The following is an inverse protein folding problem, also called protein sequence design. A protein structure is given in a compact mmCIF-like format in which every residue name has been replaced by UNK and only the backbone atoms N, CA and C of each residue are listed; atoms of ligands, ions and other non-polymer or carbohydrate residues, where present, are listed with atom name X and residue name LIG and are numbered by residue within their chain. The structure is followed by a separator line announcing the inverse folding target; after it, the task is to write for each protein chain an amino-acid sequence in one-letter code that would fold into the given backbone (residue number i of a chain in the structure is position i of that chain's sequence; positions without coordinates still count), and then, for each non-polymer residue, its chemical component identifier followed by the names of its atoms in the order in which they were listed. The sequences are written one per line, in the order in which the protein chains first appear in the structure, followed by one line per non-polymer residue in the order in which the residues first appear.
data_IF_534718290867
#
_entry.id   IF_534718290867
#
_cell.length_a   1.000
_cell.length_b   1.000
_cell.length_c   1.000
_cell.angle_alpha   90.00
_cell.angle_beta   90.00
_cell.angle_gamma   90.00
#
_symmetry.space_group_name_H-M   'P 1'
#
loop_
_entity.id
_entity.type
_entity.pdbx_description
1 polymer ?
#
# COMPACT_ATOMS: atom_id res chain seq x y z
N UNK A 1 21.63 6.34 21.20
CA UNK A 1 21.13 5.84 19.97
C UNK A 1 20.19 4.94 20.81
N UNK A 2 18.70 5.46 20.42
CA UNK A 2 18.09 5.02 21.14
C UNK A 2 17.28 4.42 20.75
N UNK A 3 17.09 2.69 21.72
CA UNK A 3 17.04 1.44 21.72
C UNK A 3 15.39 1.01 20.79
N UNK A 4 14.88 2.18 21.17
CA UNK A 4 13.15 2.67 20.04
C UNK A 4 13.78 2.03 18.66
N UNK A 5 14.71 2.81 17.83
CA UNK A 5 14.92 3.08 16.59
C UNK A 5 15.95 2.07 16.22
N UNK A 6 16.15 1.31 16.73
CA UNK A 6 17.09 -0.10 16.59
C UNK A 6 16.20 -1.10 16.94
N UNK A 7 14.80 -1.02 17.30
CA UNK A 7 13.93 -2.24 17.52
C UNK A 7 13.52 -2.25 16.32
N UNK A 8 12.90 -0.66 15.38
CA UNK A 8 12.16 0.01 14.49
C UNK A 8 12.78 -0.48 13.03
N UNK A 9 14.28 -0.22 13.40
CA UNK A 9 14.90 -0.97 12.41
C UNK A 9 15.05 -2.51 12.09
N UNK A 10 15.68 -2.92 12.91
CA UNK A 10 15.17 -4.67 13.36
C UNK A 10 13.42 -5.10 12.63
N UNK A 11 12.98 -4.48 13.33
CA UNK A 11 11.21 -4.80 12.71
C UNK A 11 11.28 -4.62 11.28
N UNK A 12 11.63 -3.39 10.50
CA UNK A 12 11.59 -3.37 9.23
C UNK A 12 12.47 -4.30 8.57
N UNK A 13 13.91 -4.51 8.89
CA UNK A 13 14.74 -5.35 8.09
C UNK A 13 14.11 -7.02 8.39
N UNK A 14 13.06 -7.06 9.58
CA UNK A 14 12.50 -8.77 9.56
C UNK A 14 11.37 -8.50 8.44
N UNK A 15 10.54 -7.73 8.48
CA UNK A 15 9.69 -7.57 7.78
C UNK A 15 9.84 -7.58 5.94
N UNK A 16 11.17 -7.23 5.86
CA UNK A 16 11.54 -6.81 4.42
C UNK A 16 12.09 -8.54 3.83
N UNK A 17 12.62 -9.21 5.03
CA UNK A 17 13.01 -10.77 4.82
C UNK A 17 11.53 -11.87 4.64
N UNK A 18 10.56 -11.57 5.08
CA UNK A 18 9.31 -12.08 5.38
C UNK A 18 8.54 -11.51 4.25
N UNK A 19 8.43 -10.14 3.60
CA UNK A 19 7.34 -9.95 2.60
C UNK A 19 8.28 -10.09 1.11
N UNK A 20 7.38 -10.07 0.19
CA UNK A 20 7.73 -10.22 -1.73
C UNK A 20 8.64 -8.91 -1.38
N UNK A 21 9.65 -9.27 -1.99
CA UNK A 21 10.47 -10.30 -2.90
C UNK A 21 11.24 -11.62 -2.09
N UNK A 22 11.30 -11.24 -1.19
CA UNK A 22 12.51 -12.24 -0.39
C UNK A 22 12.30 -13.33 0.04
N UNK A 23 10.85 -13.44 0.12
CA UNK A 23 10.47 -14.36 1.03
C UNK A 23 10.61 -16.01 -0.13
N UNK A 24 10.46 -16.14 -1.64
CA UNK A 24 11.20 -16.61 -2.27
C UNK A 24 11.73 -16.87 -2.80
N UNK A 25 12.88 -16.06 -2.31
CA UNK A 25 14.37 -16.27 -2.72
C UNK A 25 14.75 -17.29 -1.47
N UNK A 26 14.99 -16.45 -0.15
CA UNK A 26 15.05 -17.74 0.44
C UNK A 26 15.22 -19.45 0.09
N UNK A 27 14.29 -20.40 -0.29
CA UNK A 27 14.05 -21.48 -0.39
C UNK A 27 15.15 -21.49 -1.51
N UNK A 28 15.37 -20.82 -2.35
CA UNK A 28 16.12 -20.71 -3.83
C UNK A 28 17.30 -20.85 -2.95
N UNK A 29 17.86 -19.79 -2.66
CA UNK A 29 19.54 -19.63 -1.95
C UNK A 29 19.96 -20.61 -1.31
N UNK A 30 18.69 -21.00 -0.25
CA UNK A 30 18.87 -22.42 0.88
C UNK A 30 19.40 -23.77 -0.51
N UNK A 31 18.64 -23.57 -1.56
CA UNK A 31 18.12 -24.83 -2.42
C UNK A 31 19.49 -24.96 -2.89
N UNK A 32 20.10 -24.01 -3.38
CA UNK A 32 21.51 -23.70 -4.07
C UNK A 32 22.89 -24.23 -2.92
N UNK A 33 22.37 -23.75 -2.08
CA UNK A 33 23.73 -24.06 -0.94
C UNK A 33 23.69 -25.45 -0.74
N UNK A 34 22.52 -26.38 -0.88
CA UNK A 34 22.08 -27.59 -0.17
C UNK A 34 22.92 -28.72 -1.43
N UNK A 35 23.17 -27.91 -2.77
CA UNK A 35 23.41 -29.06 -3.94
C UNK A 35 24.15 -29.49 -3.82
N UNK A 36 25.52 -29.11 -3.11
CA UNK A 36 26.78 -29.83 -2.45
C UNK A 36 26.86 -30.85 -1.87
N UNK A 37 25.78 -30.95 -0.65
CA UNK A 37 26.00 -32.01 0.43
C UNK A 37 24.18 -32.87 0.31
N UNK A 38 23.77 -31.96 -0.26
CA UNK A 38 21.87 -33.12 -0.44
C UNK A 38 21.33 -32.61 -1.97
N UNK A 39 21.89 -33.27 -3.12
CA UNK A 39 21.80 -32.59 -4.38
C UNK A 39 20.20 -32.65 -4.66
N UNK A 40 19.18 -33.58 -4.38
CA UNK A 40 18.11 -33.72 -4.40
C UNK A 40 17.27 -32.89 -3.75
N UNK A 41 17.55 -32.63 -2.42
CA UNK A 41 16.81 -31.58 -1.64
C UNK A 41 17.13 -30.18 -2.03
N UNK A 42 18.42 -29.60 -2.33
CA UNK A 42 18.69 -28.84 -2.86
C UNK A 42 17.76 -28.04 -4.17
N UNK A 43 17.87 -29.70 -5.22
CA UNK A 43 16.78 -28.97 -6.47
C UNK A 43 15.83 -29.11 -6.30
N UNK A 44 15.04 -29.68 -5.62
CA UNK A 44 13.58 -29.31 -5.02
C UNK A 44 13.15 -27.96 -4.24
N UNK A 45 14.30 -28.18 -3.39
CA UNK A 45 14.03 -26.85 -2.95
C UNK A 45 14.05 -25.35 -3.87
N UNK A 46 15.15 -25.20 -4.52
CA UNK A 46 15.25 -23.98 -5.67
C UNK A 46 14.17 -24.37 -6.62
N UNK A 47 13.74 -24.79 -7.18
CA UNK A 47 12.64 -24.97 -7.69
C UNK A 47 11.37 -24.90 -7.01
N UNK A 48 11.34 -24.92 -6.08
CA UNK A 48 10.10 -24.95 -4.92
C UNK A 48 9.55 -22.92 -4.97
N UNK A 49 11.27 -22.50 -4.77
CA UNK A 49 11.15 -21.29 -4.95
C UNK A 49 10.92 -20.81 -5.98
N UNK A 50 11.63 -20.95 -7.00
CA UNK A 50 11.17 -20.32 -8.01
C UNK A 50 9.68 -20.42 -8.56
N UNK A 51 8.83 -21.53 -8.55
CA UNK A 51 7.67 -21.77 -8.39
C UNK A 51 6.95 -20.93 -7.42
N UNK A 52 7.25 -20.68 -6.39
CA UNK A 52 6.26 -19.77 -5.28
C UNK A 52 6.72 -18.26 -6.17
N UNK A 53 7.75 -17.59 -5.97
CA UNK A 53 8.21 -16.49 -6.69
C UNK A 53 7.28 -16.29 -8.40
N UNK A 54 7.57 -17.10 -9.39
CA UNK A 54 6.00 -16.92 -10.61
C UNK A 54 5.33 -16.83 -10.43
N UNK A 55 4.38 -17.63 -8.55
CA UNK A 55 2.63 -17.74 -8.46
C UNK A 55 2.98 -16.00 -7.96
N UNK A 56 3.89 -15.22 -6.99
CA UNK A 56 3.25 -14.29 -6.52
C UNK A 56 3.45 -13.43 -7.66
N UNK A 57 4.06 -13.42 -8.69
CA UNK A 57 4.40 -12.17 -9.84
C UNK A 57 3.30 -12.56 -10.29
N UNK A 58 2.68 -13.71 -10.87
CA UNK A 58 1.42 -13.61 -12.03
C UNK A 58 0.46 -12.72 -11.32
N UNK A 59 -0.27 -11.60 -11.77
CA UNK A 59 -1.65 -10.86 -11.79
C UNK A 59 -2.70 -11.59 -11.31
N UNK A 60 -2.96 -12.81 -12.20
CA UNK A 60 -4.19 -13.43 -11.61
C UNK A 60 -4.20 -14.22 -10.04
N UNK A 61 -3.01 -14.62 -9.63
CA UNK A 61 -2.74 -15.26 -8.07
C UNK A 61 -2.81 -14.10 -7.28
N UNK A 62 -2.10 -13.14 -7.68
CA UNK A 62 -2.27 -11.74 -6.43
C UNK A 62 -3.73 -11.31 -6.99
N UNK A 63 -4.44 -11.26 -7.77
CA UNK A 63 -6.20 -10.81 -7.63
C UNK A 63 -6.85 -11.68 -7.53
N UNK A 64 -6.69 -12.98 -7.59
CA UNK A 64 -6.94 -13.88 -6.20
C UNK A 64 -7.35 -13.79 -5.38
N UNK A 65 -6.24 -13.38 -4.77
CA UNK A 65 -5.68 -13.12 -3.23
C UNK A 65 -6.59 -12.40 -2.13
N UNK A 66 -6.10 -11.15 -3.63
CA UNK A 66 -6.48 -9.83 -3.01
C UNK A 66 -8.32 -10.19 -2.92
N UNK A 67 -9.26 -11.02 -3.64
CA UNK A 67 -10.58 -10.92 -3.91
C UNK A 67 -10.90 -11.69 -2.68
N UNK A 68 -10.00 -12.60 -2.01
CA UNK A 68 -10.66 -13.49 -0.72
C UNK A 68 -10.33 -12.09 0.84
N UNK A 69 -9.60 -11.21 0.91
CA UNK A 69 -9.66 -10.30 1.22
C UNK A 69 -10.41 -8.91 1.37
N UNK A 70 -10.55 -8.68 0.34
CA UNK A 70 -11.59 -7.11 -0.42
C UNK A 70 -12.86 -7.97 -0.53
N UNK A 71 -13.87 -6.81 0.50
CA UNK A 71 -15.59 -7.36 0.37
C UNK A 71 -15.41 -6.31 -0.37
N UNK A 72 -15.86 -5.91 -1.84
CA UNK A 72 -16.19 -4.83 -2.06
C UNK A 72 -17.47 -4.28 -2.58
N UNK A 73 -17.96 -4.13 -1.58
CA UNK A 73 -19.51 -4.47 -1.64
C UNK A 73 -19.91 -2.60 -1.56
N UNK A 74 -20.22 -2.28 -2.47
CA UNK A 74 -20.26 -0.88 -3.13
C UNK A 74 -21.34 -0.58 -1.79
N UNK A 75 -21.37 0.70 -1.20
CA UNK A 75 -21.49 1.44 -0.14
C UNK A 75 -23.41 1.94 -0.41
N UNK A 76 -24.12 1.29 0.09
CA UNK A 76 -25.65 1.74 0.33
C UNK A 76 -25.65 3.13 0.61
N UNK A 77 -26.75 3.59 -0.33
CA UNK A 77 -26.81 4.85 -0.17
C UNK A 77 -27.58 5.62 0.77
N UNK A 78 -28.37 4.54 1.75
CA UNK A 78 -28.91 4.21 2.78
C UNK A 78 -27.99 4.97 4.14
N UNK A 79 -26.54 3.37 3.90
CA UNK A 79 -25.32 3.86 5.29
C UNK A 79 -24.92 5.91 5.19
N UNK A 80 -24.91 6.68 4.11
CA UNK A 80 -24.54 7.60 3.90
C UNK A 80 -25.23 8.77 4.67
N UNK A 81 -26.44 8.39 4.76
CA UNK A 81 -27.43 9.14 5.71
C UNK A 81 -27.59 9.02 7.40
N UNK A 82 -26.60 7.81 7.41
CA UNK A 82 -26.38 7.77 9.52
C UNK A 82 -24.99 8.29 9.20
N UNK A 83 -24.19 8.94 8.72
CA UNK A 83 -22.53 9.04 8.69
C UNK A 83 -22.89 10.72 9.17
N UNK A 84 -21.43 11.19 10.12
CA UNK A 84 -21.69 12.42 10.36
C UNK A 84 -20.37 13.53 9.38
N UNK A 85 -19.09 12.47 8.74
CA UNK A 85 -18.40 12.92 8.05
C UNK A 85 -18.28 11.68 7.52
N UNK A 86 -16.70 12.59 6.41
CA UNK A 86 -16.50 11.25 5.41
C UNK A 86 -14.78 11.34 5.31
N UNK A 87 -14.55 10.44 6.05
CA UNK A 87 -12.83 10.47 6.25
C UNK A 87 -12.27 9.68 5.49
N UNK A 88 -11.12 10.08 4.69
CA UNK A 88 -10.51 9.72 3.83
C UNK A 88 -8.85 9.89 4.39
N UNK A 89 -7.93 8.10 4.15
CA UNK A 89 -7.24 8.03 4.56
C UNK A 89 -6.28 7.90 3.24
N UNK A 90 -4.98 8.58 4.10
CA UNK A 90 -3.81 8.29 2.94
C UNK A 90 -3.59 6.92 2.28
N UNK A 91 -2.58 7.05 1.10
CA UNK A 91 -1.83 6.43 0.47
C UNK A 91 -0.71 6.15 -0.21
N UNK A 92 -0.20 7.68 0.27
CA UNK A 92 1.42 8.06 -0.08
C UNK A 92 1.60 9.02 -1.07
N UNK A 93 2.35 9.69 -1.55
CA UNK A 93 2.47 10.89 -2.21
C UNK A 93 3.17 10.36 -3.77
N UNK A 94 3.61 11.19 -4.07
CA UNK A 94 4.38 11.28 -5.41
C UNK A 94 5.40 12.59 -5.15
N UNK A 95 7.01 12.31 -4.85
CA UNK A 95 7.61 13.15 -4.13
C UNK A 95 8.00 14.59 -5.69
N UNK A 96 8.09 14.00 -6.75
CA UNK A 96 8.64 14.59 -7.85
C UNK A 96 7.39 14.34 -8.47
N UNK A 97 6.93 15.81 -8.82
CA UNK A 97 5.76 15.96 -9.56
C UNK A 97 5.76 17.53 -10.11
N UNK A 98 6.41 18.00 -11.22
CA UNK A 98 7.07 19.44 -11.44
C UNK A 98 5.61 20.05 -12.10
N UNK A 99 4.80 19.14 -12.68
CA UNK A 99 3.33 19.56 -12.96
C UNK A 99 2.45 20.24 -12.08
N UNK A 100 2.69 19.79 -10.90
CA UNK A 100 1.86 20.64 -9.45
C UNK A 100 2.56 21.35 -8.72
N UNK A 101 3.84 21.78 -9.07
CA UNK A 101 4.82 22.84 -8.58
C UNK A 101 5.46 21.83 -7.28
N UNK A 102 5.67 20.75 -7.48
CA UNK A 102 6.45 20.32 -6.39
C UNK A 102 6.04 18.54 -6.00
N UNK A 103 5.82 18.50 -4.70
CA UNK A 103 5.04 16.85 -4.04
C UNK A 103 3.33 17.02 -4.45
N UNK A 104 2.97 15.91 -4.94
CA UNK A 104 1.49 15.60 -4.79
C UNK A 104 0.70 14.20 -4.36
N UNK A 105 -0.24 13.94 -4.31
CA UNK A 105 -0.79 12.94 -4.02
C UNK A 105 -0.44 11.80 -4.76
N UNK A 106 -0.08 10.19 -4.87
CA UNK A 106 0.12 9.25 -5.38
C UNK A 106 -1.24 9.23 -6.39
N UNK A 107 -1.64 8.06 -7.00
CA UNK A 107 -2.74 7.59 -7.64
C UNK A 107 -3.32 6.66 -6.86
N UNK A 108 -3.15 6.39 -5.74
CA UNK A 108 -3.83 5.42 -4.71
C UNK A 108 -5.01 6.38 -4.00
N UNK A 109 -3.84 7.50 -3.63
CA UNK A 109 -4.72 8.23 -2.58
C UNK A 109 -5.71 9.17 -3.79
N UNK A 110 -5.40 9.85 -4.82
CA UNK A 110 -6.21 10.14 -5.96
C UNK A 110 -7.38 9.47 -6.14
N UNK A 111 -7.06 8.49 -5.79
CA UNK A 111 -8.93 7.63 -6.63
C UNK A 111 -9.61 7.70 -4.98
N UNK A 112 -8.89 7.95 -4.16
CA UNK A 112 -9.74 7.87 -2.59
C UNK A 112 -10.64 9.26 -2.44
N UNK A 113 -9.60 9.98 -2.82
CA UNK A 113 -10.18 11.46 -2.74
C UNK A 113 -11.57 11.74 -4.10
N UNK A 114 -10.85 11.03 -5.43
CA UNK A 114 -12.07 11.34 -5.97
C UNK A 114 -13.44 10.43 -5.83
N UNK A 115 -13.63 9.45 -5.16
CA UNK A 115 -14.47 9.08 -4.62
C UNK A 115 -14.97 9.42 -3.04
N UNK A 116 -14.21 9.89 -2.44
CA UNK A 116 -14.56 10.64 -0.92
C UNK A 116 -15.21 12.24 -1.43
N UNK A 117 -14.64 12.76 -2.65
CA UNK A 117 -14.90 14.29 -3.25
C UNK A 117 -16.72 14.03 -4.18
N UNK A 118 -16.98 12.25 -4.36
CA UNK A 118 -18.32 12.31 -5.31
C UNK A 118 -19.28 11.78 -3.83
N UNK A 119 -18.87 11.24 -2.61
CA UNK A 119 -19.67 11.31 -1.09
C UNK A 119 -19.91 12.46 -0.93
N UNK A 120 -19.43 13.25 -0.68
CA UNK A 120 -19.46 14.78 -0.21
C UNK A 120 -20.29 15.60 -1.00
N UNK A 121 -20.00 15.60 -2.16
CA UNK A 121 -21.53 15.98 -2.98
C UNK A 121 -22.52 15.29 -2.80
N UNK A 122 -22.83 14.19 -2.68
CA UNK A 122 -23.94 13.41 -2.85
C UNK A 122 -24.65 13.70 -1.31
N UNK A 123 -23.81 13.69 -0.11
CA UNK A 123 -24.26 13.92 0.87
C UNK A 123 -24.14 15.18 1.88
N UNK A 124 -23.48 16.07 0.92
CA UNK A 124 -23.34 17.37 1.84
C UNK A 124 -22.66 16.78 3.13
N UNK A 125 -22.08 16.03 3.60
CA UNK A 125 -21.37 15.59 4.65
C UNK A 125 -19.81 16.17 4.47
N UNK A 126 -19.61 16.80 5.62
CA UNK A 126 -17.94 17.74 5.94
C UNK A 126 -16.86 15.94 5.81
N UNK A 127 -15.58 16.76 5.35
CA UNK A 127 -14.34 15.85 4.59
C UNK A 127 -13.36 15.90 5.56
N UNK A 128 -12.69 14.82 5.67
CA UNK A 128 -11.68 14.91 6.95
C UNK A 128 -10.79 14.06 5.89
N UNK A 129 -9.63 14.46 5.64
CA UNK A 129 -8.19 13.73 5.34
C UNK A 129 -7.14 13.37 6.40
N UNK A 130 -6.84 11.89 6.11
CA UNK A 130 -5.97 11.69 7.02
C UNK A 130 -4.53 11.65 6.32
N UNK A 131 -3.76 11.65 6.69
CA UNK A 131 -2.20 11.40 5.95
C UNK A 131 -1.19 11.48 6.75
N UNK A 132 -0.03 10.99 7.19
CA UNK A 132 0.77 12.06 7.93
C UNK A 132 2.17 11.97 6.82
N UNK A 133 3.53 12.56 7.14
CA UNK A 133 5.30 12.76 6.43
C UNK A 133 5.55 12.14 7.16
N UNK A 134 7.19 11.99 6.68
CA UNK A 134 8.52 11.98 7.65
C UNK A 134 9.08 13.21 8.19
N UNK A 135 10.14 13.43 8.92
CA UNK A 135 10.51 14.67 9.54
C UNK A 135 11.15 15.32 7.73
N UNK A 136 10.70 16.50 8.03
CA UNK A 136 10.70 17.75 6.76
C UNK A 136 10.15 17.61 5.72
N UNK A 137 9.32 16.51 5.70
CA UNK A 137 8.62 16.04 4.73
C UNK A 137 6.76 17.13 4.91
N UNK A 138 6.52 17.23 3.47
CA UNK A 138 4.73 17.56 3.58
C UNK A 138 4.01 16.43 4.01
N UNK A 139 2.92 16.75 5.09
CA UNK A 139 2.24 15.60 5.41
C UNK A 139 1.17 15.80 4.62
N UNK A 140 1.06 14.50 3.85
CA UNK A 140 0.04 13.73 2.86
C UNK A 140 -1.38 14.11 3.27
N UNK A 141 -2.13 14.37 4.45
CA UNK A 141 -2.97 15.55 4.46
C UNK A 141 -2.80 16.71 3.73
N UNK A 142 -1.84 17.65 3.75
CA UNK A 142 -2.12 18.30 2.96
C UNK A 142 -2.28 18.81 1.71
N UNK A 143 -1.39 17.80 0.96
CA UNK A 143 -1.87 17.51 -0.21
C UNK A 143 -2.74 16.85 -0.44
N UNK A 144 -3.35 16.45 0.02
CA UNK A 144 -4.79 15.77 -0.10
C UNK A 144 -6.03 17.16 0.01
N UNK A 145 -5.82 17.45 0.79
CA UNK A 145 -6.78 19.13 1.17
C UNK A 145 -6.57 19.80 -0.10
N UNK A 146 -5.46 20.21 -0.52
CA UNK A 146 -5.28 20.69 -2.01
C UNK A 146 -5.26 20.30 -3.03
N UNK A 147 -5.56 18.87 -3.25
CA UNK A 147 -6.18 18.06 -3.96
C UNK A 147 -7.70 17.98 -4.32
N UNK A 148 -7.95 18.15 -3.43
CA UNK A 148 -9.80 18.39 -3.16
C UNK A 148 -10.44 19.30 -3.13
N UNK A 149 -9.48 20.32 -2.58
CA UNK A 149 -9.89 22.19 -3.37
C UNK A 149 -9.29 22.21 -4.40
N UNK A 150 -8.53 22.00 -5.17
CA UNK A 150 -8.21 22.57 -6.35
C UNK A 150 -8.77 21.34 -7.68
N UNK A 151 -9.08 20.03 -7.85
CA UNK A 151 -9.05 19.44 -8.38
C UNK A 151 -10.41 19.07 -8.66
N UNK A 152 -11.10 19.12 -7.04
CA UNK A 152 -12.27 18.36 -7.11
C UNK A 152 -13.49 19.35 -6.60
N UNK A 153 -12.99 20.76 -5.91
CA UNK A 153 -13.51 21.81 -5.71
C UNK A 153 -14.80 21.50 -4.40
N UNK A 154 -13.55 20.25 -3.45
CA UNK A 154 -14.30 20.03 -1.97
C UNK A 154 -13.86 20.95 -0.68
N UNK A 155 -14.53 21.39 -0.52
CA UNK A 155 -13.21 22.17 0.96
C UNK A 155 -13.94 21.88 2.12
#
# INVERSE_FOLDING_TARGET
MDLSLLLFGLKKLLAAFVLPPMLPLLPIISGLALLRSAPRLGLTLAWAGVALNLLLIVPASVGWGVAQVEDPAPLASETIGQADAIVILGAGRREYAPEFGGETVNRLALERLRYGARLARMSGLPVLVSGGGGVDEVPEAVLMKAALEEDFGVA
#
